data_IF_682530727763
#
_entry.id   IF_682530727763
#
_cell.length_a   1.000
_cell.length_b   1.000
_cell.length_c   1.000
_cell.angle_alpha   90.00
_cell.angle_beta   90.00
_cell.angle_gamma   90.00
#
_symmetry.space_group_name_H-M   'P 1'
#
loop_
_entity.id
_entity.type
_entity.pdbx_description
1 polymer ?
#
# COMPACT_ATOMS: atom_id res chain seq x y z
N UNK A 1 -25.99 -16.32 16.84
CA UNK A 1 -25.54 -16.53 16.48
C UNK A 1 -24.60 -18.19 16.97
N UNK A 2 -24.86 -19.45 16.59
CA UNK A 2 -23.66 -19.84 17.46
C UNK A 2 -22.72 -20.58 16.14
N UNK A 3 -21.75 -19.99 16.21
CA UNK A 3 -20.41 -19.90 15.27
C UNK A 3 -19.57 -20.97 16.02
N UNK A 4 -20.01 -22.28 16.17
CA UNK A 4 -18.85 -22.42 17.03
C UNK A 4 -18.68 -24.13 16.56
N UNK A 5 -19.04 -24.19 14.73
CA UNK A 5 -18.40 -24.85 13.75
C UNK A 5 -18.09 -24.30 12.62
N UNK A 6 -16.86 -24.58 12.79
CA UNK A 6 -15.81 -23.63 11.77
C UNK A 6 -16.11 -24.75 10.51
N UNK A 7 -16.35 -26.16 10.10
CA UNK A 7 -17.35 -27.02 9.27
C UNK A 7 -18.10 -26.59 8.82
N UNK A 8 -19.13 -26.03 9.21
CA UNK A 8 -20.60 -25.77 8.78
C UNK A 8 -20.60 -24.64 7.65
N UNK A 9 -21.30 -25.53 6.43
CA UNK A 9 -21.51 -24.70 5.23
C UNK A 9 -22.48 -23.19 5.76
N UNK A 10 -21.95 -22.26 4.65
CA UNK A 10 -22.36 -20.88 5.39
C UNK A 10 -23.78 -21.02 3.91
N UNK A 11 -24.97 -20.99 4.42
CA UNK A 11 -26.53 -20.27 3.94
C UNK A 11 -26.38 -18.71 4.06
N UNK A 12 -27.57 -18.69 2.97
CA UNK A 12 -28.28 -17.18 2.45
C UNK A 12 -28.62 -16.81 4.02
N UNK A 13 -29.00 -17.16 4.61
CA UNK A 13 -29.79 -16.51 5.56
C UNK A 13 -28.59 -16.20 6.62
N UNK A 14 -27.23 -16.90 6.60
CA UNK A 14 -26.45 -16.35 7.67
C UNK A 14 -26.18 -14.91 6.81
N UNK A 15 -25.87 -14.70 5.85
CA UNK A 15 -25.58 -13.60 5.29
C UNK A 15 -26.77 -12.21 4.83
N UNK A 16 -27.76 -13.13 4.83
CA UNK A 16 -28.96 -11.96 5.01
C UNK A 16 -28.69 -11.20 7.10
N UNK A 17 -28.54 -12.28 7.87
CA UNK A 17 -28.37 -12.07 9.48
C UNK A 17 -27.49 -10.94 9.28
N UNK A 18 -26.24 -10.84 8.45
CA UNK A 18 -25.09 -10.04 8.60
C UNK A 18 -25.21 -8.28 7.48
N UNK A 19 -26.48 -8.69 7.06
CA UNK A 19 -26.72 -7.63 6.50
C UNK A 19 -26.56 -6.93 4.93
N UNK A 20 -25.98 -8.22 4.24
CA UNK A 20 -26.42 -8.49 2.76
C UNK A 20 -27.53 -8.41 2.39
N UNK A 21 -28.03 -8.22 0.77
CA UNK A 21 -29.43 -8.15 -0.02
C UNK A 21 -29.53 -9.88 0.00
N UNK A 22 -31.04 -10.54 0.10
CA UNK A 22 -30.39 -11.14 -0.27
C UNK A 22 -30.35 -11.79 -1.87
N UNK A 23 -30.27 -10.69 -2.74
CA UNK A 23 -29.06 -11.13 -4.25
C UNK A 23 -27.75 -11.26 -3.88
N UNK A 24 -27.31 -10.24 -3.07
CA UNK A 24 -25.72 -10.37 -2.72
C UNK A 24 -25.35 -11.58 -2.07
N UNK A 25 -26.41 -11.99 -1.39
CA UNK A 25 -26.25 -13.61 -0.05
C UNK A 25 -26.12 -14.51 -1.52
N UNK A 26 -26.90 -14.63 -1.97
CA UNK A 26 -26.97 -15.11 -2.97
C UNK A 26 -25.94 -15.37 -3.97
N UNK A 27 -24.91 -14.72 -5.00
CA UNK A 27 -23.77 -13.90 -5.58
C UNK A 27 -22.89 -14.72 -4.83
N UNK A 28 -22.89 -14.35 -3.23
CA UNK A 28 -21.67 -14.95 -2.55
C UNK A 28 -21.90 -16.32 -2.67
N UNK A 29 -23.06 -17.00 -2.17
CA UNK A 29 -23.01 -18.59 -1.94
C UNK A 29 -22.84 -19.17 -3.51
N UNK A 30 -22.81 -18.60 -4.50
CA UNK A 30 -22.86 -19.01 -5.40
C UNK A 30 -21.03 -18.74 -6.11
N UNK A 31 -20.19 -17.60 -6.03
CA UNK A 31 -19.01 -17.51 -5.72
C UNK A 31 -18.11 -18.28 -5.16
N UNK A 32 -18.82 -18.53 -4.08
CA UNK A 32 -18.07 -19.51 -3.04
C UNK A 32 -18.48 -21.01 -3.20
N UNK A 33 -19.27 -21.73 -4.07
CA UNK A 33 -19.32 -22.85 -4.86
C UNK A 33 -18.60 -22.91 -6.22
N UNK A 34 -17.92 -22.04 -6.42
CA UNK A 34 -17.42 -21.76 -7.53
C UNK A 34 -16.09 -22.78 -7.58
N UNK A 35 -15.88 -23.93 -6.77
CA UNK A 35 -14.41 -24.39 -6.78
C UNK A 35 -13.67 -24.45 -8.01
N UNK A 36 -13.76 -25.19 -8.82
CA UNK A 36 -13.13 -25.41 -10.39
C UNK A 36 -12.83 -23.67 -10.71
N UNK A 37 -13.53 -22.68 -10.80
CA UNK A 37 -12.95 -21.70 -11.23
C UNK A 37 -11.77 -20.90 -10.18
N UNK A 38 -11.65 -21.12 -9.28
CA UNK A 38 -10.94 -21.14 -8.07
C UNK A 38 -9.47 -21.36 -8.21
N UNK A 39 -9.77 -23.09 -8.04
CA UNK A 39 -8.62 -23.55 -8.52
C UNK A 39 -7.74 -23.41 -10.04
N UNK A 40 -8.50 -23.09 -11.01
CA UNK A 40 -8.22 -22.96 -12.33
C UNK A 40 -7.18 -21.43 -12.37
N UNK A 41 -8.34 -20.62 -11.48
CA UNK A 41 -7.38 -18.72 -11.20
C UNK A 41 -5.96 -18.75 -10.01
N UNK A 42 -6.02 -19.42 -9.20
CA UNK A 42 -4.61 -20.25 -8.40
C UNK A 42 -3.91 -20.50 -8.98
N UNK A 43 -4.28 -21.38 -10.54
CA UNK A 43 -3.29 -22.34 -11.21
C UNK A 43 -2.40 -21.51 -12.19
N UNK A 44 -3.53 -20.74 -12.48
CA UNK A 44 -2.98 -20.11 -13.67
C UNK A 44 -2.03 -18.47 -13.10
N UNK A 45 -2.32 -17.96 -11.58
CA UNK A 45 -1.67 -17.26 -10.99
C UNK A 45 0.03 -17.98 -10.35
N UNK A 46 -0.46 -18.86 -10.19
CA UNK A 46 1.25 -19.66 -9.80
C UNK A 46 2.11 -19.53 -11.07
N UNK A 47 1.38 -20.12 -11.85
CA UNK A 47 2.02 -20.58 -13.32
C UNK A 47 2.91 -18.70 -13.69
N UNK A 48 2.44 -18.08 -13.52
CA UNK A 48 2.93 -16.42 -13.24
C UNK A 48 3.87 -16.07 -12.20
N UNK A 49 3.79 -17.23 -11.02
CA UNK A 49 4.77 -16.70 -10.03
C UNK A 49 4.22 -15.63 -9.09
N UNK A 50 2.90 -15.65 -9.45
CA UNK A 50 1.62 -14.86 -8.21
C UNK A 50 1.06 -15.27 -7.50
N UNK A 51 0.99 -15.45 -6.05
CA UNK A 51 0.16 -16.26 -4.84
C UNK A 51 -0.59 -15.34 -4.11
N UNK A 52 -1.81 -15.83 -3.98
CA UNK A 52 -2.63 -14.79 -2.92
C UNK A 52 -2.55 -15.12 -1.29
N UNK A 53 -2.05 -13.82 -0.54
CA UNK A 53 -2.17 -13.68 0.54
C UNK A 53 -3.55 -13.05 1.26
N UNK A 54 -4.31 -14.11 1.79
CA UNK A 54 -6.27 -13.93 1.93
C UNK A 54 -5.35 -12.90 3.49
N UNK A 55 -6.86 -11.88 3.66
CA UNK A 55 -6.80 -11.20 5.03
C UNK A 55 -6.94 -12.14 6.68
N UNK A 56 -6.87 -13.54 6.26
CA UNK A 56 -7.25 -14.48 7.67
C UNK A 56 -6.03 -15.26 7.30
N UNK A 57 -5.01 -14.96 6.62
CA UNK A 57 -3.58 -15.79 6.46
C UNK A 57 -3.08 -15.61 6.94
N UNK A 58 -2.20 -16.57 7.45
CA UNK A 58 -0.93 -16.28 8.49
C UNK A 58 0.52 -15.75 7.02
N UNK A 59 0.82 -14.14 8.00
CA UNK A 59 1.65 -13.26 7.46
C UNK A 59 1.23 -12.12 6.45
N UNK A 60 -0.27 -12.35 6.41
CA UNK A 60 -1.03 -10.66 6.12
C UNK A 60 -0.50 -9.97 7.11
N UNK A 61 -0.17 -8.80 6.90
CA UNK A 61 0.36 -7.11 7.50
C UNK A 61 -0.83 -7.00 8.76
N UNK A 62 -0.01 -7.12 9.88
CA UNK A 62 -1.55 -7.15 10.57
C UNK A 62 -1.46 -5.45 11.11
N UNK A 63 -1.14 -4.99 10.71
CA UNK A 63 -1.22 -3.29 10.47
C UNK A 63 -2.15 -2.78 9.45
N UNK A 64 -2.16 -3.24 8.11
CA UNK A 64 -3.26 -3.16 7.11
C UNK A 64 -4.71 -3.79 8.07
N UNK A 65 -4.75 -4.94 8.56
CA UNK A 65 -5.72 -5.14 9.57
C UNK A 65 -6.35 -3.49 10.95
N UNK A 66 -5.52 -3.92 11.66
CA UNK A 66 -5.37 -2.74 12.55
C UNK A 66 -5.47 -1.25 12.44
N UNK A 67 -5.00 -0.70 10.94
CA UNK A 67 -5.91 0.80 10.73
C UNK A 67 -6.79 0.44 9.49
N UNK A 68 -7.30 -0.29 9.25
CA UNK A 68 -8.10 -0.33 8.18
C UNK A 68 -9.36 -1.40 8.75
N UNK A 69 -9.32 -2.09 9.45
CA UNK A 69 -10.37 -2.58 9.84
C UNK A 69 -11.20 -3.76 8.71
N UNK A 70 -12.42 -3.54 8.76
CA UNK A 70 -13.10 -4.10 7.56
C UNK A 70 -12.65 -3.21 6.05
N UNK A 71 -12.27 -2.74 5.43
CA UNK A 71 -12.35 -1.80 4.79
C UNK A 71 -10.51 -2.06 4.10
N UNK A 72 -10.11 -3.82 5.04
CA UNK A 72 -8.28 -3.90 5.01
C UNK A 72 -8.81 -4.73 3.23
N UNK A 73 -7.86 -5.07 2.40
CA UNK A 73 -8.19 -5.55 1.72
C UNK A 73 -8.37 -7.72 1.94
N UNK A 74 -9.28 -7.76 0.76
CA UNK A 74 -9.98 -9.25 1.86
C UNK A 74 -8.71 -10.17 1.22
N UNK A 75 -7.95 -9.94 -0.10
CA UNK A 75 -6.40 -10.49 -0.69
C UNK A 75 -5.83 -9.40 -1.28
N UNK A 76 -4.54 -9.85 -0.62
CA UNK A 76 -3.84 -9.26 -1.57
C UNK A 76 -2.66 -10.28 -2.89
N UNK A 77 -2.53 -9.87 -4.24
CA UNK A 77 -1.11 -10.96 -4.75
C UNK A 77 -0.08 -10.62 -4.44
N UNK A 78 0.64 -11.25 -4.43
CA UNK A 78 1.94 -11.09 -4.26
C UNK A 78 2.80 -11.71 -5.29
N UNK A 79 3.49 -10.94 -5.72
CA UNK A 79 5.00 -11.65 -6.54
C UNK A 79 6.49 -11.26 -5.89
N UNK A 80 7.44 -12.00 -5.93
CA UNK A 80 8.67 -11.85 -5.25
C UNK A 80 9.35 -12.30 -4.25
N UNK A 81 9.50 -11.41 -3.02
CA UNK A 81 10.21 -11.76 -2.03
C UNK A 81 8.61 -11.19 -0.62
N UNK A 82 8.37 -12.21 -0.34
CA UNK A 82 7.21 -12.15 0.71
C UNK A 82 7.64 -11.55 2.11
N UNK A 83 9.04 -12.32 2.23
CA UNK A 83 9.95 -11.74 3.74
C UNK A 83 9.73 -10.61 3.98
N UNK A 84 9.83 -9.70 3.12
CA UNK A 84 9.52 -7.82 3.12
C UNK A 84 8.77 -7.39 3.89
N UNK A 85 7.37 -8.38 3.75
CA UNK A 85 6.46 -7.61 4.69
C UNK A 85 6.66 -8.17 6.13
N UNK A 86 7.68 -8.71 6.41
CA UNK A 86 8.17 -9.04 7.96
C UNK A 86 9.01 -7.85 8.69
N UNK A 87 9.38 -7.09 7.56
CA UNK A 87 10.56 -6.22 8.15
C UNK A 87 10.03 -4.39 8.44
N UNK A 88 10.79 -4.37 9.35
CA UNK A 88 9.85 -2.55 9.15
C UNK A 88 10.21 -1.75 8.24
N UNK A 89 8.63 -0.76 7.68
CA UNK A 89 8.90 -0.25 6.43
C UNK A 89 8.53 1.18 6.62
N UNK A 90 9.40 2.08 5.48
CA UNK A 90 8.76 3.53 5.11
C UNK A 90 8.07 3.24 3.95
N UNK A 91 6.91 4.14 3.59
CA UNK A 91 6.35 4.57 2.58
C UNK A 91 6.83 5.66 1.97
N UNK A 92 6.66 5.69 0.65
CA UNK A 92 6.83 7.24 -0.25
C UNK A 92 5.90 7.57 -1.02
N UNK A 93 5.62 8.18 -1.01
CA UNK A 93 4.74 8.92 -2.00
C UNK A 93 5.09 10.62 -3.16
N UNK A 94 4.44 10.75 -4.25
CA UNK A 94 4.70 12.03 -4.87
C UNK A 94 4.32 11.64 -6.26
N UNK A 95 4.34 12.81 -6.48
CA UNK A 95 3.93 13.27 -8.12
C UNK A 95 4.91 12.86 -9.40
N UNK A 96 4.40 12.14 -10.77
CA UNK A 96 4.98 11.74 -11.42
C UNK A 96 5.89 12.23 -12.53
N UNK A 97 5.87 14.19 -11.92
CA UNK A 97 7.17 14.78 -12.45
C UNK A 97 7.01 15.64 -11.63
N UNK A 98 8.47 15.81 -11.40
CA UNK A 98 8.77 16.73 -10.26
C UNK A 98 9.88 17.42 -10.31
N UNK A 99 10.07 18.92 -9.64
CA UNK A 99 11.32 19.73 -9.47
C UNK A 99 12.15 19.35 -8.99
N UNK A 100 13.40 19.45 -9.82
CA UNK A 100 14.65 18.76 -9.38
C UNK A 100 15.17 18.66 -7.71
N UNK A 101 14.79 19.79 -6.86
CA UNK A 101 14.65 19.52 -5.16
C UNK A 101 13.64 18.24 -4.79
N UNK A 102 12.82 18.24 -5.03
CA UNK A 102 11.76 17.28 -4.97
C UNK A 102 12.30 15.57 -5.51
N UNK A 103 13.05 15.55 -6.49
CA UNK A 103 13.39 14.26 -6.98
C UNK A 103 14.55 14.24 -6.17
N UNK A 104 15.48 14.96 -5.74
CA UNK A 104 16.68 14.93 -5.00
C UNK A 104 16.28 14.24 -3.32
N UNK A 105 15.10 15.10 -3.17
CA UNK A 105 14.61 14.53 -1.61
C UNK A 105 14.32 13.24 -1.98
N UNK A 106 13.29 12.70 -3.22
CA UNK A 106 12.52 11.18 -2.68
C UNK A 106 14.09 10.66 -2.91
N UNK A 107 14.55 10.50 -3.99
CA UNK A 107 15.91 10.06 -3.41
C UNK A 107 16.76 9.46 -2.90
N UNK A 108 16.89 11.02 -1.56
CA UNK A 108 17.35 10.74 -0.14
C UNK A 108 16.70 9.74 0.59
N UNK A 109 15.51 9.88 0.37
CA UNK A 109 14.35 8.89 1.46
C UNK A 109 14.64 7.21 0.84
N UNK A 110 14.42 7.13 -0.55
CA UNK A 110 15.18 5.77 -0.50
C UNK A 110 16.45 5.79 -0.30
N UNK A 111 17.53 6.46 -0.22
CA UNK A 111 18.77 6.12 -0.06
C UNK A 111 19.05 5.77 1.98
N UNK A 112 18.36 6.63 2.39
CA UNK A 112 18.13 6.34 3.92
C UNK A 112 17.58 5.60 4.83
N UNK A 113 15.99 5.02 3.45
CA UNK A 113 15.69 3.69 3.83
C UNK A 113 16.62 2.30 4.47
N UNK A 114 16.93 2.11 2.81
CA UNK A 114 18.40 1.15 2.61
C UNK A 114 19.31 1.06 3.93
N UNK A 115 19.74 2.52 4.18
CA UNK A 115 21.21 2.88 4.78
C UNK A 115 20.50 2.25 6.89
N UNK A 116 19.09 3.13 6.58
CA UNK A 116 18.69 2.41 8.64
C UNK A 116 17.64 1.19 8.19
N UNK A 117 18.08 0.48 7.07
CA UNK A 117 17.47 -0.48 7.34
C UNK A 117 15.62 -0.98 7.52
N UNK A 118 15.05 0.07 6.64
CA UNK A 118 13.91 -0.21 6.16
C UNK A 118 13.29 -0.70 4.46
N UNK A 119 12.55 -0.77 4.69
CA UNK A 119 11.98 -1.75 3.46
C UNK A 119 11.50 -0.09 2.76
N UNK A 120 11.75 0.17 1.55
CA UNK A 120 10.83 1.27 1.15
C UNK A 120 9.64 0.94 0.69
N UNK A 121 8.17 1.30 0.62
CA UNK A 121 7.14 0.88 -0.15
C UNK A 121 6.79 2.26 -0.63
N UNK A 122 6.00 1.88 -2.16
CA UNK A 122 5.83 2.74 -3.32
C UNK A 122 4.64 2.24 -4.11
N UNK A 123 4.67 3.02 -5.55
CA UNK A 123 3.63 2.55 -5.71
C UNK A 123 4.36 2.25 -7.13
N UNK A 124 5.11 2.18 -7.84
CA UNK A 124 6.46 2.36 -8.60
C UNK A 124 5.49 3.20 -9.99
N UNK A 125 5.01 4.08 -9.53
CA UNK A 125 4.98 5.01 -10.80
C UNK A 125 6.04 5.84 -11.59
N UNK A 126 5.99 6.54 -12.48
CA UNK A 126 7.06 7.39 -12.70
C UNK A 126 7.14 8.76 -11.78
N UNK A 127 8.33 8.84 -11.86
CA UNK A 127 8.74 10.15 -10.47
C UNK A 127 9.06 9.80 -9.35
N UNK A 128 8.23 10.48 -7.84
CA UNK A 128 8.78 10.08 -6.78
C UNK A 128 9.17 8.70 -6.59
N UNK A 129 8.34 7.86 -6.93
CA UNK A 129 8.39 6.64 -6.26
C UNK A 129 9.47 5.66 -6.82
N UNK A 130 9.85 6.10 -8.47
CA UNK A 130 11.24 5.26 -9.35
C UNK A 130 12.19 6.16 -8.74
N UNK A 131 11.92 6.97 -8.55
CA UNK A 131 13.63 8.05 -8.13
C UNK A 131 14.30 7.40 -6.68
N UNK A 132 13.13 7.26 -5.80
CA UNK A 132 12.92 6.67 -4.33
C UNK A 132 13.39 5.06 -4.78
N UNK A 133 12.93 4.21 -5.20
CA UNK A 133 12.92 2.65 -5.59
C UNK A 133 14.55 2.60 -6.14
N UNK A 134 14.80 3.56 -6.70
CA UNK A 134 15.96 3.27 -7.96
C UNK A 134 17.66 3.64 -6.85
N UNK A 135 17.30 4.54 -5.99
CA UNK A 135 18.36 4.70 -4.97
C UNK A 135 18.32 4.06 -3.85
N UNK A 136 17.12 3.66 -3.02
CA UNK A 136 17.03 2.16 -2.31
C UNK A 136 17.56 1.15 -2.72
N UNK A 137 17.48 0.55 -3.97
CA UNK A 137 18.09 -0.66 -4.39
C UNK A 137 19.42 -0.22 -4.63
N UNK A 138 19.95 0.84 -5.34
CA UNK A 138 21.37 0.69 -5.49
C UNK A 138 22.34 0.83 -4.41
N UNK A 139 21.67 1.01 -3.04
CA UNK A 139 21.69 1.48 -1.43
C UNK A 139 22.33 0.06 -1.11
N UNK A 140 21.67 -0.69 -1.49
CA UNK A 140 21.73 -2.28 -1.24
C UNK A 140 20.11 -2.84 -0.05
N UNK A 141 19.62 -2.03 0.04
CA UNK A 141 17.93 -1.44 0.23
C UNK A 141 16.69 -2.85 -0.44
N UNK A 142 15.82 -2.97 -0.05
CA UNK A 142 14.94 -3.71 -0.39
C UNK A 142 13.44 -2.40 -0.59
N UNK A 143 12.57 -2.98 -1.75
CA UNK A 143 11.68 -2.55 -1.86
C UNK A 143 9.77 -3.28 -2.23
N UNK A 144 9.01 -2.40 -1.76
CA UNK A 144 7.57 -3.25 -1.84
C UNK A 144 6.75 -2.10 -2.57
N UNK A 145 6.57 -2.57 -3.89
CA UNK A 145 5.80 -2.17 -4.95
C UNK A 145 4.51 -2.47 -4.80
N UNK A 146 3.45 -1.84 -4.14
CA UNK A 146 2.12 -1.82 -4.61
C UNK A 146 1.62 -1.34 -5.66
N UNK A 147 1.25 -2.05 -6.45
CA UNK A 147 1.13 -1.57 -8.35
C UNK A 147 -0.45 -1.51 -8.61
N UNK A 148 -0.78 -1.17 -9.35
CA UNK A 148 -1.82 -0.70 -10.25
C UNK A 148 -2.08 -1.49 -11.81
N UNK A 149 -0.79 -2.11 -12.03
CA UNK A 149 -0.76 -2.62 -13.46
C UNK A 149 -0.71 -4.23 -13.28
N UNK A 150 -0.46 -4.76 -14.39
CA UNK A 150 -0.55 -6.45 -14.05
C UNK A 150 0.79 -6.87 -13.39
N UNK A 151 0.44 -7.36 -12.33
CA UNK A 151 1.15 -8.35 -11.43
C UNK A 151 2.08 -9.41 -11.97
N UNK A 152 1.20 -9.88 -12.81
CA UNK A 152 2.13 -11.15 -13.67
C UNK A 152 3.18 -10.86 -14.61
N UNK A 153 2.90 -9.40 -15.05
CA UNK A 153 4.29 -8.58 -15.90
C UNK A 153 5.52 -8.40 -15.30
N UNK A 154 5.58 -8.15 -13.78
CA UNK A 154 6.59 -7.70 -13.15
C UNK A 154 7.74 -8.99 -13.47
N UNK A 155 9.01 -8.35 -13.29
CA UNK A 155 10.07 -9.41 -12.92
C UNK A 155 10.81 -9.87 -11.73
N UNK A 156 10.53 -11.44 -11.37
CA UNK A 156 11.30 -11.30 -10.45
C UNK A 156 12.52 -10.58 -9.71
N UNK A 157 12.35 -10.32 -8.71
CA UNK A 157 13.87 -9.69 -8.36
C UNK A 157 13.72 -9.90 -6.58
N UNK A 158 14.91 -10.49 -5.91
CA UNK A 158 15.19 -10.89 -4.54
C UNK A 158 14.62 -9.93 -3.98
N UNK A 159 15.02 -8.76 -3.81
CA UNK A 159 14.98 -7.05 -3.12
C UNK A 159 13.96 -6.80 -3.17
N UNK A 160 13.21 -7.29 -4.65
CA UNK A 160 11.36 -5.91 -4.58
C UNK A 160 10.10 -7.49 -4.39
N UNK A 161 9.38 -7.22 -3.56
CA UNK A 161 7.67 -7.56 -3.33
C UNK A 161 7.03 -7.05 -4.29
N UNK A 162 6.32 -7.16 -5.31
CA UNK A 162 4.89 -6.98 -5.73
C UNK A 162 3.35 -7.04 -4.86
N UNK A 163 3.19 -6.09 -5.16
CA UNK A 163 1.55 -6.18 -4.47
C UNK A 163 1.13 -5.66 -5.39
N UNK A 164 -0.48 -6.46 -5.62
CA UNK A 164 -1.65 -6.02 -5.99
C UNK A 164 -3.38 -6.51 -5.03
N UNK A 165 -3.89 -5.95 -4.77
CA UNK A 165 -5.51 -5.60 -3.97
C UNK A 165 -6.31 -6.56 -4.63
N UNK A 166 -6.60 -6.60 -5.88
CA UNK A 166 -7.10 -6.66 -7.19
C UNK A 166 -7.10 -7.83 -7.73
N UNK A 167 -6.11 -8.38 -7.68
CA UNK A 167 -5.44 -9.69 -8.68
C UNK A 167 -4.05 -9.39 -9.54
N UNK A 168 -3.96 -10.21 -10.35
CA UNK A 168 -2.49 -10.50 -10.68
C UNK A 168 -2.73 -10.01 -12.41
N UNK A 169 -3.78 -10.60 -13.04
CA UNK A 169 -3.76 -10.41 -14.65
C UNK A 169 -4.42 -8.77 -14.91
N UNK A 170 -4.74 -7.81 -13.58
CA UNK A 170 -5.45 -7.02 -14.22
C UNK A 170 -4.69 -6.17 -14.76
N UNK A 171 -5.79 -5.22 -16.16
CA UNK A 171 -4.28 -3.97 -16.58
C UNK A 171 -4.76 -2.62 -15.70
N UNK A 172 -3.88 -1.40 -16.12
CA UNK A 172 -3.63 -0.67 -15.29
C UNK A 172 -5.19 -0.18 -15.28
N UNK A 173 -5.71 0.56 -14.12
CA UNK A 173 -6.68 2.00 -14.48
C UNK A 173 -6.47 2.61 -12.92
N UNK A 174 -6.75 4.19 -13.60
CA UNK A 174 -6.70 5.06 -12.56
C UNK A 174 -7.59 4.87 -10.79
N UNK A 175 -8.70 4.08 -11.07
CA UNK A 175 -8.97 3.71 -10.06
C UNK A 175 -8.69 2.98 -9.19
N UNK A 176 -7.62 1.73 -9.47
CA UNK A 176 -7.29 1.11 -9.04
C UNK A 176 -5.65 1.77 -7.71
N UNK A 177 -5.26 2.58 -9.16
CA UNK A 177 -4.08 3.45 -8.71
C UNK A 177 -4.45 4.48 -7.80
N UNK A 178 -5.60 4.65 -7.42
CA UNK A 178 -6.01 5.64 -6.48
C UNK A 178 -6.70 4.86 -5.12
N UNK A 179 -7.11 3.79 -5.17
CA UNK A 179 -7.31 2.67 -4.07
C UNK A 179 -6.04 2.29 -3.20
N UNK A 180 -5.16 1.85 -4.58
CA UNK A 180 -3.91 1.23 -3.77
C UNK A 180 -3.24 2.21 -3.19
N UNK A 181 -3.38 3.38 -2.81
CA UNK A 181 -2.55 4.97 -2.28
C UNK A 181 -2.86 4.34 -0.87
N UNK A 182 -3.94 3.82 -0.64
CA UNK A 182 -4.45 3.53 0.74
C UNK A 182 -3.33 2.21 1.57
N UNK A 183 -3.55 1.20 0.67
CA UNK A 183 -2.19 0.21 1.12
C UNK A 183 -0.90 0.43 1.46
N UNK A 184 -0.23 1.95 0.05
CA UNK A 184 0.95 2.39 0.34
C UNK A 184 0.79 2.94 1.80
N UNK A 185 0.34 3.92 2.14
CA UNK A 185 -0.11 4.51 3.06
C UNK A 185 -0.18 3.81 4.39
N UNK A 186 -0.60 2.68 4.69
CA UNK A 186 -0.97 1.80 5.66
C UNK A 186 0.76 0.50 6.29
N UNK A 187 1.24 0.59 4.67
CA UNK A 187 1.99 -0.25 4.58
C UNK A 187 3.44 0.42 5.62
N UNK A 188 3.72 1.15 5.68
CA UNK A 188 4.75 2.16 6.24
C UNK A 188 3.98 2.84 7.51
N UNK A 189 5.12 2.31 8.27
CA UNK A 189 5.39 2.95 9.74
C UNK A 189 5.39 4.79 9.54
N UNK A 190 5.94 5.43 8.27
CA UNK A 190 5.78 6.50 7.96
C UNK A 190 5.61 6.85 6.94
N UNK A 191 4.90 7.83 6.63
CA UNK A 191 5.10 8.04 5.04
C UNK A 191 5.83 9.04 4.98
N UNK A 192 6.52 9.72 3.53
CA UNK A 192 7.32 10.23 3.18
C UNK A 192 6.46 11.35 2.03
N UNK A 193 5.94 12.74 1.97
CA UNK A 193 5.36 13.11 0.42
C UNK A 193 6.44 14.00 -0.46
N UNK A 194 7.32 13.40 -1.16
CA UNK A 194 8.28 13.94 -2.15
C UNK A 194 7.78 15.39 -2.45
N UNK A 195 6.33 15.50 -3.22
CA UNK A 195 5.59 16.69 -3.57
C UNK A 195 4.55 16.12 -3.99
N UNK A 196 3.93 17.25 -4.48
CA UNK A 196 2.56 17.43 -4.42
C UNK A 196 2.04 18.69 -5.05
N UNK A 197 1.62 18.19 -6.45
CA UNK A 197 1.49 19.72 -7.87
C UNK A 197 0.26 20.42 -7.69
N UNK A 198 -0.98 19.57 -7.18
CA UNK A 198 -2.15 20.20 -7.02
C UNK A 198 -3.01 19.70 -5.64
N UNK A 199 -4.08 20.50 -4.91
CA UNK A 199 -4.85 20.35 -4.08
C UNK A 199 -6.31 18.74 -4.46
N UNK A 200 -5.59 17.80 -5.99
CA UNK A 200 -6.04 17.40 -6.47
C UNK A 200 -5.43 16.21 -6.71
N UNK A 201 -5.83 14.85 -7.59
CA UNK A 201 -4.94 14.12 -7.67
C UNK A 201 -4.82 12.77 -6.68
N UNK A 202 -4.05 11.78 -7.07
CA UNK A 202 -3.62 10.39 -6.11
C UNK A 202 -2.44 11.10 -4.80
N UNK A 203 -1.82 11.90 -4.89
CA UNK A 203 -0.83 12.09 -3.89
C UNK A 203 -1.88 13.14 -2.82
N UNK A 204 -2.02 14.00 -3.22
CA UNK A 204 -3.43 14.76 -2.64
C UNK A 204 -4.31 13.94 -1.61
N UNK A 205 -5.26 13.75 -2.79
CA UNK A 205 -6.03 12.27 -2.21
C UNK A 205 -5.59 11.24 -1.04
N UNK A 206 -4.72 10.28 -1.28
CA UNK A 206 -4.20 9.39 -0.53
C UNK A 206 -3.68 9.88 0.85
N UNK A 207 -2.91 11.27 1.02
CA UNK A 207 -2.42 12.23 1.94
C UNK A 207 -3.72 12.52 2.51
N UNK A 208 -4.57 13.20 2.33
CA UNK A 208 -5.45 13.56 3.02
C UNK A 208 -6.90 12.45 3.74
N UNK A 209 -6.46 11.25 2.70
CA UNK A 209 -7.33 9.94 3.46
C UNK A 209 -6.63 9.64 4.85
N UNK A 210 -5.24 9.21 4.57
CA UNK A 210 -4.49 8.87 5.28
C UNK A 210 -4.43 9.89 6.82
N UNK A 211 -4.54 11.17 6.48
CA UNK A 211 -4.66 12.23 7.72
C UNK A 211 -5.80 12.06 8.39
N UNK A 212 -7.01 11.39 7.73
CA UNK A 212 -8.50 11.61 8.33
C UNK A 212 -8.38 10.52 8.93
N UNK A 213 -7.69 9.12 8.18
CA UNK A 213 -8.09 7.85 9.07
C UNK A 213 -7.19 7.41 9.83
N UNK A 214 -6.06 8.37 10.11
CA UNK A 214 -5.02 8.32 11.37
C UNK A 214 -4.18 7.42 11.06
N UNK A 215 -3.73 6.79 9.64
CA UNK A 215 -3.50 5.48 9.48
C UNK A 215 -1.79 5.30 9.84
N UNK A 216 -0.67 6.34 9.59
CA UNK A 216 0.36 6.79 9.36
C UNK A 216 0.59 7.85 9.63
N UNK A 217 1.97 8.40 10.61
CA UNK A 217 2.80 9.89 10.43
C UNK A 217 3.19 10.41 8.69
N UNK A 218 2.59 11.47 8.80
CA UNK A 218 3.05 11.95 7.44
C UNK A 218 4.02 12.84 7.45
N UNK A 219 5.05 12.97 6.55
CA UNK A 219 6.15 14.10 6.56
C UNK A 219 6.29 14.51 5.00
N UNK A 220 6.18 15.76 4.80
CA UNK A 220 6.00 16.36 3.76
C UNK A 220 6.97 17.02 3.49
N UNK A 221 7.95 17.60 2.22
CA UNK A 221 9.51 18.16 1.92
C UNK A 221 8.72 19.11 1.86
N UNK A 222 8.75 20.28 2.81
CA UNK A 222 9.44 21.36 2.71
C UNK A 222 9.88 22.00 1.86
N UNK A 223 9.15 22.45 0.54
CA UNK A 223 9.90 23.22 -1.00
C UNK A 223 9.19 24.64 -1.08
N UNK A 224 7.95 24.85 0.17
CA UNK A 224 8.08 25.82 0.06
C UNK A 224 6.73 26.39 -0.66
N UNK A 225 6.22 25.76 -1.54
CA UNK A 225 5.41 24.95 -2.06
C UNK A 225 3.87 25.76 -2.02
N UNK A 226 2.55 26.33 -2.16
CA UNK A 226 1.78 26.55 -1.50
C UNK A 226 0.49 25.12 -1.62
N UNK A 227 1.26 24.27 -2.25
CA UNK A 227 0.34 23.02 -2.46
C UNK A 227 1.26 22.33 -0.75
N UNK A 228 2.38 22.07 -0.42
CA UNK A 228 2.95 21.65 0.63
C UNK A 228 2.43 22.27 1.80
N UNK A 229 3.01 23.62 1.65
CA UNK A 229 1.69 24.56 3.29
C UNK A 229 0.42 23.98 3.25
N UNK A 230 -0.20 23.76 2.65
CA UNK A 230 -1.98 23.16 2.47
C UNK A 230 -1.29 21.69 2.90
N UNK A 231 -0.67 21.12 2.87
CA UNK A 231 -0.34 19.56 3.61
C UNK A 231 0.02 19.49 5.24
N UNK A 232 0.54 20.67 5.41
CA UNK A 232 1.19 21.03 6.34
C UNK A 232 -0.10 21.69 7.75
N UNK A 233 -0.55 22.41 6.45
CA UNK A 233 -2.03 22.86 7.37
C UNK A 233 -3.00 22.20 8.00
N UNK A 234 -3.00 20.84 6.79
CA UNK A 234 -3.72 19.85 7.13
C UNK A 234 -3.32 18.90 8.01
N UNK A 235 -2.11 18.74 8.69
CA UNK A 235 -1.60 18.16 9.50
C UNK A 235 -0.19 17.13 9.37
N UNK A 236 0.42 17.05 8.11
CA UNK A 236 1.75 16.91 7.46
C UNK A 236 2.69 17.83 8.50
N UNK A 237 3.59 17.12 8.56
CA UNK A 237 5.08 17.18 9.29
C UNK A 237 5.95 17.85 8.05
N UNK A 238 6.34 19.00 8.30
CA UNK A 238 7.36 19.39 7.08
C UNK A 238 8.85 19.55 7.48
N UNK A 239 9.44 18.84 6.77
CA UNK A 239 11.08 18.57 6.99
C UNK A 239 11.67 18.56 5.65
N UNK A 240 13.07 18.56 6.10
CA UNK A 240 14.29 18.84 4.83
C UNK A 240 14.83 17.53 4.87
N UNK A 241 15.97 17.47 3.84
CA UNK A 241 16.86 16.19 3.66
C UNK A 241 17.66 16.13 4.90
N UNK A 242 18.15 17.11 5.66
CA UNK A 242 18.74 16.71 6.98
C UNK A 242 18.13 15.60 7.80
N UNK A 243 16.68 16.18 7.99
CA UNK A 243 16.18 15.52 8.89
C UNK A 243 15.49 14.34 8.13
N UNK A 244 15.80 13.86 7.01
CA UNK A 244 15.87 12.04 6.86
C UNK A 244 17.06 11.38 7.59
N UNK A 245 18.47 11.76 7.96
CA UNK A 245 19.67 11.09 8.42
C UNK A 245 19.02 9.89 9.83
N UNK A 246 18.19 10.45 10.24
CA UNK A 246 17.15 9.48 11.15
C UNK A 246 16.00 9.74 11.17
N UNK A 247 15.27 8.78 11.01
CA UNK A 247 13.76 8.25 10.80
C UNK A 247 12.89 8.08 12.14
N UNK A 248 14.27 7.18 13.13
CA UNK A 248 13.77 7.27 14.78
C UNK A 248 13.25 8.21 15.27
N UNK A 249 13.98 8.94 14.77
CA UNK A 249 13.81 10.74 15.40
C UNK A 249 12.47 11.40 14.65
N UNK A 250 12.06 11.10 13.68
CA UNK A 250 11.19 11.98 13.32
C UNK A 250 9.69 11.03 14.12
N UNK A 251 9.18 12.26 15.05
CA UNK A 251 7.80 11.86 15.82
C UNK A 251 6.98 12.89 14.80
N UNK A 252 6.21 12.40 14.57
CA UNK A 252 4.92 13.07 14.37
C UNK A 252 4.10 13.07 15.73
N UNK A 253 3.65 13.75 16.63
CA UNK A 253 2.72 14.25 17.49
C UNK A 253 1.52 14.19 16.80
N UNK A 254 0.80 13.13 16.56
CA UNK A 254 -0.56 13.33 16.09
C UNK A 254 -0.93 13.53 17.66
N UNK A 255 -1.68 14.89 17.90
CA UNK A 255 -2.42 14.76 19.29
C UNK A 255 -3.49 14.72 19.03
N UNK A 256 -3.92 14.00 19.76
CA UNK A 256 -5.23 13.03 20.03
C UNK A 256 -6.06 13.92 20.18
N UNK A 257 -6.66 14.90 19.73
CA UNK A 257 -7.49 15.78 20.08
C UNK A 257 -8.91 14.82 19.74
#
# INVERSE_FOLDING_TARGET
MNVDDPNRELVQDDLISVGYSAEDAKHILHLLSSQEQLDWFLQKGQQYGCYPLTRVSEGYPTFLREKLGLDSPGCLWLKGNKELLKLPAISLVGNRELMESNAAFAREVGRQAALQGYVLVSGNARGADREAQKACLENGGCVICVIADRLCDQLNNPDILYISECGFDLEFSSQRALHRNTVIHCLGSKVFVAQCQSKSGGTWSGTMNNLRGKYSPVFCFNDGSDTMKALMDAGCEGINQKDLLDFSALQNTISFL
#
